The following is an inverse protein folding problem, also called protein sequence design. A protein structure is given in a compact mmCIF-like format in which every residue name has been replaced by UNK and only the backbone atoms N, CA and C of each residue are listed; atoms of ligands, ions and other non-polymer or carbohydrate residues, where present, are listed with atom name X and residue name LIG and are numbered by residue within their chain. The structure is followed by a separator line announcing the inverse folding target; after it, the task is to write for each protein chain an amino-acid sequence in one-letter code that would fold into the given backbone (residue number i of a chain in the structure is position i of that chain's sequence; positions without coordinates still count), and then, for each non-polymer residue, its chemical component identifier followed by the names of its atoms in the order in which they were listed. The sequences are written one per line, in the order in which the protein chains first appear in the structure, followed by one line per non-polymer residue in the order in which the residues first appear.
data_IF_414317734789
#
_entry.id   IF_414317734789
#
_cell.length_a   1.000
_cell.length_b   1.000
_cell.length_c   1.000
_cell.angle_alpha   90.00
_cell.angle_beta   90.00
_cell.angle_gamma   90.00
#
_symmetry.space_group_name_H-M   'P 1'
#
loop_
_entity.id
_entity.type
_entity.pdbx_description
1 polymer ?
#
# COMPACT_ATOMS: atom_id res chain seq x y z
N UNK A 1 -6.24 3.19 10.72
CA UNK A 1 -6.62 2.22 11.64
C UNK A 1 -5.95 0.93 12.23
N UNK A 2 -4.68 0.67 12.74
CA UNK A 2 -3.78 -0.16 12.33
C UNK A 2 -2.80 -0.52 13.92
N UNK A 3 -3.57 0.67 14.95
CA UNK A 3 -2.82 0.93 16.23
C UNK A 3 -4.24 0.13 17.35
N UNK A 4 -3.97 -1.09 17.85
CA UNK A 4 -5.03 -1.72 18.66
C UNK A 4 -5.57 -0.63 19.72
N UNK A 5 -4.64 1.04 19.76
CA UNK A 5 -5.26 1.77 20.27
C UNK A 5 -6.03 2.90 20.28
N UNK A 6 -6.93 3.14 20.00
CA UNK A 6 -7.80 4.47 19.85
C UNK A 6 -7.15 5.72 20.23
N UNK A 7 -5.91 6.42 19.76
CA UNK A 7 -5.80 7.83 19.72
C UNK A 7 -6.47 8.69 19.76
N UNK A 8 -7.40 8.78 18.92
CA UNK A 8 -8.30 9.93 18.59
C UNK A 8 -9.51 10.08 19.84
N UNK A 9 -10.05 8.63 20.22
CA UNK A 9 -11.06 9.04 21.63
C UNK A 9 -10.26 9.31 22.95
N UNK A 10 -8.81 8.71 23.19
CA UNK A 10 -8.33 8.81 24.52
C UNK A 10 -7.86 10.43 24.22
N UNK A 11 -7.23 11.07 23.20
CA UNK A 11 -6.75 12.86 23.13
C UNK A 11 -8.25 13.03 23.54
N UNK A 12 -9.90 12.80 22.91
CA UNK A 12 -10.87 13.68 23.25
C UNK A 12 -10.94 14.06 24.55
N UNK A 13 -11.06 12.20 25.32
CA UNK A 13 -11.51 12.08 26.73
C UNK A 13 -10.14 12.76 27.65
N UNK A 14 -8.94 12.96 27.40
CA UNK A 14 -8.41 13.76 28.35
C UNK A 14 -8.82 15.69 27.96
N UNK A 15 -8.97 16.13 26.56
CA UNK A 15 -9.28 17.57 26.29
C UNK A 15 -10.49 17.72 27.11
N UNK A 16 -11.46 16.79 27.09
CA UNK A 16 -13.05 17.27 28.11
C UNK A 16 -12.86 17.52 29.15
N UNK A 17 -12.32 16.35 29.64
CA UNK A 17 -11.89 16.14 31.35
C UNK A 17 -10.79 17.76 31.36
N UNK A 18 -10.00 18.44 31.00
CA UNK A 18 -9.44 19.53 30.82
C UNK A 18 -10.26 20.67 30.70
N UNK A 19 -10.94 20.49 29.75
CA UNK A 19 -11.98 21.53 29.25
C UNK A 19 -12.85 21.59 30.38
N UNK A 20 -13.24 20.84 31.39
CA UNK A 20 -14.42 20.71 32.32
C UNK A 20 -13.50 21.42 33.66
N UNK A 21 -12.04 21.27 34.32
CA UNK A 21 -11.69 21.08 34.89
C UNK A 21 -10.59 23.11 35.31
N UNK A 22 -10.01 23.09 33.79
CA UNK A 22 -9.43 24.26 33.59
C UNK A 22 -9.43 25.43 34.40
N UNK A 23 -11.06 26.15 34.37
CA UNK A 23 -12.03 27.07 34.78
C UNK A 23 -11.68 26.98 36.39
N UNK A 24 -11.74 26.03 37.14
CA UNK A 24 -12.08 26.07 38.67
C UNK A 24 -10.17 26.06 39.53
N UNK A 25 -10.41 27.62 39.98
CA UNK A 25 -9.07 27.95 40.65
C UNK A 25 -8.53 27.42 41.77
N UNK A 26 -8.92 26.14 42.39
CA UNK A 26 -8.79 25.27 43.10
C UNK A 26 -7.17 25.11 42.96
N UNK A 27 -6.42 24.69 44.01
CA UNK A 27 -4.61 24.64 44.36
C UNK A 27 -4.36 23.31 43.09
N UNK A 28 -3.00 24.31 42.68
CA UNK A 28 -3.09 23.00 41.74
C UNK A 28 -2.58 21.35 42.14
N UNK A 29 -2.15 21.44 43.48
CA UNK A 29 -2.27 20.36 43.88
C UNK A 29 -3.46 19.03 43.73
N UNK A 30 -4.60 19.55 43.97
CA UNK A 30 -5.75 19.41 43.81
C UNK A 30 -5.81 19.13 42.40
N UNK A 31 -5.84 19.95 41.25
CA UNK A 31 -5.71 19.45 39.74
C UNK A 31 -4.95 18.23 39.17
N UNK A 32 -3.84 18.49 39.77
CA UNK A 32 -3.17 16.92 39.88
C UNK A 32 -2.83 15.58 40.20
N UNK A 33 -4.06 16.06 41.50
CA UNK A 33 -4.64 14.65 42.03
C UNK A 33 -5.84 13.92 41.27
N UNK A 34 -6.39 15.26 40.47
CA UNK A 34 -7.75 14.57 39.71
C UNK A 34 -7.55 13.74 38.33
N UNK A 35 -6.24 14.70 37.96
CA UNK A 35 -5.96 14.00 36.91
C UNK A 35 -4.99 12.31 37.12
N UNK A 36 -4.01 12.26 38.59
CA UNK A 36 -3.74 10.93 38.41
C UNK A 36 -4.55 10.24 38.76
N UNK A 37 -5.86 10.07 39.37
CA UNK A 37 -7.46 8.90 39.24
C UNK A 37 -7.75 8.96 38.59
N UNK A 38 -8.09 10.18 37.23
CA UNK A 38 -8.58 10.13 36.40
C UNK A 38 -8.27 9.71 34.62
N UNK A 39 -7.89 10.35 34.10
CA UNK A 39 -7.68 10.17 32.43
C UNK A 39 -6.40 9.74 32.70
N UNK A 40 -5.51 9.74 33.94
CA UNK A 40 -3.82 8.94 33.67
C UNK A 40 -4.09 7.85 33.40
N UNK A 41 -5.09 6.94 34.37
CA UNK A 41 -5.41 5.51 34.88
C UNK A 41 -6.36 4.85 33.68
N UNK A 42 -7.12 5.78 33.06
CA UNK A 42 -7.56 5.43 31.69
C UNK A 42 -6.86 5.52 30.67
N UNK A 43 -5.76 5.94 30.23
CA UNK A 43 -4.63 6.19 29.49
C UNK A 43 -3.69 4.80 29.13
N UNK A 44 -3.65 4.89 30.49
CA UNK A 44 -2.68 3.70 31.00
C UNK A 44 -3.10 2.24 30.97
N UNK A 45 -4.37 1.98 31.04
CA UNK A 45 -5.10 0.97 31.05
C UNK A 45 -5.39 0.56 28.99
N UNK A 46 -5.61 1.61 28.42
CA UNK A 46 -5.46 1.30 27.46
C UNK A 46 -4.23 1.37 26.66
N UNK A 47 -3.52 1.87 26.93
CA UNK A 47 -1.58 1.23 26.72
C UNK A 47 -1.25 0.09 26.66
N UNK A 48 -1.70 -0.60 27.97
CA UNK A 48 -1.77 -1.90 28.67
C UNK A 48 -2.09 -3.04 27.52
N UNK A 49 -3.60 -2.53 27.12
CA UNK A 49 -3.96 -3.52 26.54
C UNK A 49 -3.93 -3.57 24.85
N UNK A 50 -3.22 -2.26 24.33
CA UNK A 50 -2.33 -1.97 23.29
C UNK A 50 -1.57 -2.57 23.12
N UNK A 51 -0.34 -2.71 24.04
CA UNK A 51 0.39 -3.26 24.41
C UNK A 51 0.71 -4.97 24.56
N UNK A 52 -0.28 -5.52 24.50
CA UNK A 52 -0.79 -6.75 24.90
C UNK A 52 -1.03 -7.26 22.98
N UNK A 53 -1.72 -6.61 22.15
CA UNK A 53 -1.91 -6.83 21.29
C UNK A 53 -0.43 -6.86 20.30
N UNK A 54 -0.17 -8.63 19.47
CA UNK A 54 0.60 -7.96 18.69
C UNK A 54 0.72 -7.55 17.11
N UNK A 55 -0.38 -6.13 17.17
CA UNK A 55 -0.46 -5.02 16.12
C UNK A 55 0.36 -5.19 14.88
N UNK A 56 1.73 -4.47 15.83
CA UNK A 56 2.83 -4.00 14.66
C UNK A 56 3.15 -5.21 13.71
N UNK A 57 2.89 -6.65 13.69
CA UNK A 57 3.33 -7.87 13.22
C UNK A 57 2.49 -7.70 11.67
N UNK A 58 1.04 -7.36 12.23
CA UNK A 58 -0.09 -7.01 11.65
C UNK A 58 -0.05 -6.26 9.96
N UNK A 59 1.06 -5.22 10.33
CA UNK A 59 1.22 -3.89 9.19
C UNK A 59 2.03 -4.91 8.51
N UNK A 60 3.40 -5.25 8.73
CA UNK A 60 4.33 -6.04 8.22
C UNK A 60 3.90 -7.43 7.62
N UNK A 61 2.84 -7.72 7.84
CA UNK A 61 1.83 -9.20 7.46
C UNK A 61 1.36 -8.33 5.92
N UNK A 62 0.75 -7.50 6.04
CA UNK A 62 -0.13 -6.95 4.94
C UNK A 62 0.95 -5.93 4.41
N UNK A 63 1.78 -5.38 4.20
CA UNK A 63 2.66 -5.09 3.24
C UNK A 63 3.13 -6.51 2.37
N UNK A 64 4.22 -7.43 2.99
CA UNK A 64 4.30 -8.64 2.83
C UNK A 64 3.21 -9.80 1.83
N UNK A 65 1.91 -9.41 1.93
CA UNK A 65 1.01 -10.04 1.45
C UNK A 65 0.56 -9.17 0.24
N UNK A 66 0.47 -7.96 0.35
CA UNK A 66 0.32 -7.03 -0.80
C UNK A 66 1.71 -7.09 -2.09
N UNK A 67 3.06 -7.51 -1.26
CA UNK A 67 3.74 -7.62 -1.92
C UNK A 67 3.73 -8.88 -3.10
N UNK A 68 3.74 -9.90 -2.46
CA UNK A 68 3.56 -11.37 -2.77
C UNK A 68 2.53 -11.17 -3.91
N UNK A 69 1.52 -10.82 -3.85
CA UNK A 69 0.15 -10.80 -4.27
C UNK A 69 0.40 -9.97 -6.02
N UNK A 70 1.72 -8.62 -5.57
CA UNK A 70 1.57 -8.13 -6.99
C UNK A 70 2.71 -9.06 -7.72
N UNK A 71 3.77 -9.86 -6.81
CA UNK A 71 4.60 -10.26 -7.76
C UNK A 71 4.15 -11.44 -8.39
N UNK A 72 3.48 -12.12 -7.93
CA UNK A 72 2.34 -13.27 -8.62
C UNK A 72 1.34 -12.50 -9.68
N UNK A 73 0.90 -11.28 -9.81
CA UNK A 73 0.16 -10.59 -10.52
C UNK A 73 1.16 -9.96 -11.68
N UNK A 74 2.31 -9.83 -11.45
CA UNK A 74 3.05 -9.50 -12.67
C UNK A 74 4.34 -11.16 -12.98
N UNK A 75 3.54 -12.35 -12.13
CA UNK A 75 4.67 -13.44 -12.50
C UNK A 75 4.81 -13.66 -14.05
N UNK A 76 5.89 -13.54 -14.33
CA UNK A 76 5.94 -14.45 -15.74
C UNK A 76 6.66 -15.67 -15.07
N UNK A 77 6.54 -16.71 -16.15
CA UNK A 77 6.56 -18.15 -15.98
C UNK A 77 8.28 -18.18 -15.65
N UNK A 78 8.94 -17.07 -16.23
CA UNK A 78 10.79 -17.13 -15.93
C UNK A 78 11.41 -16.73 -14.74
N UNK A 79 10.52 -15.69 -14.12
CA UNK A 79 11.94 -15.17 -12.76
C UNK A 79 10.62 -15.30 -11.29
N UNK A 80 11.57 -15.73 -10.43
CA UNK A 80 10.85 -15.57 -9.30
C UNK A 80 10.89 -13.95 -8.75
N UNK A 81 12.06 -13.41 -8.94
CA UNK A 81 12.44 -11.96 -8.38
C UNK A 81 11.88 -11.06 -10.03
N UNK A 82 10.90 -10.79 -9.96
CA UNK A 82 10.31 -10.19 -11.44
C UNK A 82 11.01 -8.34 -11.29
N UNK A 83 11.16 -7.64 -10.02
CA UNK A 83 11.73 -6.35 -9.80
C UNK A 83 12.51 -6.17 -10.87
N UNK A 84 14.20 -6.70 -10.31
CA UNK A 84 15.47 -6.60 -10.43
C UNK A 84 15.96 -7.09 -11.52
N UNK A 85 15.36 -8.15 -12.22
CA UNK A 85 15.35 -8.59 -13.44
C UNK A 85 14.97 -8.01 -14.58
N UNK A 86 13.81 -6.88 -14.35
CA UNK A 86 13.18 -6.17 -15.21
C UNK A 86 14.09 -4.94 -15.48
N UNK A 87 14.37 -4.79 -14.18
CA UNK A 87 15.23 -3.30 -13.94
C UNK A 87 16.97 -3.84 -14.68
N UNK A 88 17.26 -4.57 -14.64
CA UNK A 88 18.90 -5.06 -15.06
C UNK A 88 18.86 -5.22 -16.98
N UNK A 89 17.56 -5.61 -17.20
CA UNK A 89 17.14 -5.75 -18.74
C UNK A 89 17.00 -4.56 -19.45
N UNK A 90 16.12 -3.68 -18.58
CA UNK A 90 16.80 -1.88 -19.15
C UNK A 90 17.35 -1.22 -19.47
N UNK A 91 18.39 -1.50 -18.39
CA UNK A 91 19.57 -0.72 -18.19
C UNK A 91 20.57 -1.72 -18.74
N UNK A 92 20.07 -3.11 -19.64
CA UNK A 92 21.01 -3.49 -20.79
C UNK A 92 20.35 -2.74 -22.29
N UNK A 93 19.26 -2.00 -22.13
CA UNK A 93 18.68 -1.99 -23.20
C UNK A 93 17.80 -3.15 -23.89
N UNK A 94 17.61 -4.23 -23.26
CA UNK A 94 16.75 -4.98 -24.13
C UNK A 94 14.87 -4.77 -23.56
N UNK A 95 14.72 -4.25 -25.07
CA UNK A 95 13.41 -4.19 -24.99
C UNK A 95 12.40 -5.08 -25.25
N UNK A 96 10.93 -4.95 -24.84
CA UNK A 96 9.64 -5.98 -24.85
C UNK A 96 9.90 -7.15 -25.88
N UNK A 97 10.36 -6.75 -27.50
CA UNK A 97 10.65 -7.52 -28.13
C UNK A 97 11.21 -8.97 -27.99
N UNK A 98 12.22 -9.07 -26.90
CA UNK A 98 13.05 -9.92 -27.02
C UNK A 98 13.12 -10.88 -25.43
N UNK A 99 12.10 -9.71 -24.39
CA UNK A 99 11.81 -10.02 -23.21
C UNK A 99 10.72 -10.70 -23.05
N UNK A 100 9.78 -10.42 -24.45
CA UNK A 100 8.32 -10.96 -24.46
C UNK A 100 7.28 -10.17 -23.61
N UNK A 101 7.78 -9.18 -22.80
CA UNK A 101 6.81 -8.02 -21.34
C UNK A 101 6.63 -7.25 -21.92
N UNK A 102 5.08 -7.15 -21.46
CA UNK A 102 4.49 -6.08 -21.61
C UNK A 102 4.55 -5.54 -23.04
N UNK A 103 3.67 -6.20 -24.09
CA UNK A 103 4.47 -5.28 -25.82
C UNK A 103 3.85 -4.13 -25.89
N UNK A 104 4.28 -2.86 -26.25
CA UNK A 104 4.11 -1.90 -26.82
C UNK A 104 3.29 -1.80 -27.80
N UNK A 105 3.14 -2.66 -29.00
CA UNK A 105 2.47 -3.02 -29.82
C UNK A 105 1.36 -4.26 -30.32
N UNK A 106 0.74 -4.23 -30.54
CA UNK A 106 0.02 -5.55 -31.06
C UNK A 106 -1.07 -5.80 -32.17
N UNK A 107 -1.14 -6.69 -32.83
CA UNK A 107 -1.58 -7.21 -33.92
C UNK A 107 -3.35 -7.38 -33.30
N UNK A 108 -4.12 -6.50 -34.08
CA UNK A 108 -5.40 -6.44 -34.07
C UNK A 108 -6.31 -6.90 -34.68
N UNK A 109 -7.08 -7.85 -35.08
CA UNK A 109 -7.76 -8.25 -36.81
C UNK A 109 -8.98 -7.70 -36.79
N UNK A 110 -9.22 -7.24 -37.98
CA UNK A 110 -10.37 -6.82 -38.22
C UNK A 110 -11.41 -7.18 -38.93
N UNK A 111 -12.50 -7.47 -38.68
CA UNK A 111 -13.19 -8.40 -39.84
C UNK A 111 -14.36 -7.63 -40.44
N UNK A 112 -14.16 -6.87 -41.72
CA UNK A 112 -14.78 -6.32 -42.58
C UNK A 112 -15.92 -6.79 -43.64
N UNK A 113 -17.16 -6.81 -43.60
CA UNK A 113 -18.07 -7.17 -44.12
C UNK A 113 -18.49 -6.91 -45.51
N UNK A 114 -18.09 -7.48 -46.73
CA UNK A 114 -18.62 -7.66 -47.32
C UNK A 114 -20.13 -8.24 -48.01
N UNK A 115 -20.83 -7.47 -49.39
CA UNK A 115 -21.84 -8.73 -49.73
C UNK A 115 -21.33 -9.45 -50.56
N UNK A 116 -21.15 -10.97 -50.05
CA UNK A 116 -20.83 -12.23 -50.19
C UNK A 116 -19.57 -12.41 -49.59
N UNK A 117 -19.03 -11.47 -48.67
CA UNK A 117 -17.45 -12.03 -48.00
C UNK A 117 -17.23 -11.63 -46.67
N UNK A 118 -16.67 -12.43 -46.15
CA UNK A 118 -15.52 -11.50 -44.90
C UNK A 118 -14.41 -11.37 -45.06
N UNK A 119 -13.73 -10.40 -44.98
CA UNK A 119 -11.99 -10.32 -45.07
C UNK A 119 -12.07 -9.68 -43.85
N UNK A 120 -10.65 -10.62 -43.19
CA UNK A 120 -9.87 -10.39 -42.23
C UNK A 120 -8.99 -9.78 -42.48
N UNK A 121 -8.48 -8.63 -41.74
CA UNK A 121 -7.44 -7.14 -42.28
C UNK A 121 -6.87 -7.80 -40.77
N UNK A 122 -5.18 -7.44 -40.89
CA UNK A 122 -4.67 -6.94 -39.51
C UNK A 122 -4.33 -5.87 -39.53
N UNK A 123 -4.41 -5.23 -38.67
CA UNK A 123 -3.47 -3.65 -38.20
C UNK A 123 -2.34 -3.75 -37.23
N UNK A 124 -1.72 -2.90 -37.46
CA UNK A 124 -1.16 -2.49 -35.86
C UNK A 124 -1.66 -1.51 -35.20
N UNK A 125 -1.97 -1.98 -33.70
CA UNK A 125 -2.39 -1.13 -32.52
C UNK A 125 -1.36 -0.58 -31.82
N UNK A 126 -0.74 0.31 -31.45
CA UNK A 126 0.33 1.16 -30.36
C UNK A 126 -0.81 1.24 -28.91
N UNK A 127 -0.15 0.10 -28.23
CA UNK A 127 -0.69 0.70 -26.92
C UNK A 127 -0.07 1.13 -25.52
N UNK A 128 0.02 2.73 -26.09
CA UNK A 128 0.27 3.49 -25.17
C UNK A 128 0.11 3.29 -23.25
N UNK A 129 -0.82 2.58 -23.30
CA UNK A 129 -1.52 2.22 -21.67
C UNK A 129 -0.10 1.10 -21.14
N UNK A 130 0.69 0.53 -21.87
CA UNK A 130 1.40 -0.22 -21.31
C UNK A 130 2.74 -0.03 -20.95
N UNK A 131 3.36 0.90 -21.96
CA UNK A 131 4.36 1.64 -21.64
C UNK A 131 4.55 2.48 -20.04
N UNK A 132 2.75 2.78 -19.63
CA UNK A 132 3.17 3.34 -18.38
C UNK A 132 2.99 2.53 -17.44
N UNK A 133 2.19 1.08 -17.49
CA UNK A 133 2.09 -0.30 -16.42
C UNK A 133 3.26 -0.39 -16.68
N UNK A 134 4.46 -0.58 -17.29
CA UNK A 134 5.76 -0.94 -17.05
C UNK A 134 6.77 -0.36 -16.22
N UNK A 135 6.23 0.92 -16.28
CA UNK A 135 6.97 2.00 -15.23
C UNK A 135 6.58 2.27 -14.25
N UNK A 136 5.24 2.14 -13.62
CA UNK A 136 4.85 2.09 -12.62
C UNK A 136 4.24 0.99 -12.14
N UNK A 137 4.67 -0.31 -12.70
CA UNK A 137 4.57 -1.21 -11.40
C UNK A 137 5.94 -1.87 -11.01
N UNK A 138 6.92 -1.08 -11.98
CA UNK A 138 8.55 -1.95 -10.99
C UNK A 138 8.56 -0.82 -10.14
N UNK A 139 8.04 0.86 -10.31
CA UNK A 139 8.20 1.49 -9.19
C UNK A 139 7.37 1.23 -7.64
N UNK A 140 6.24 0.65 -8.19
CA UNK A 140 5.27 0.19 -6.70
C UNK A 140 5.73 -0.93 -6.15
N UNK A 141 6.69 -2.07 -6.75
CA UNK A 141 7.69 -3.49 -6.64
C UNK A 141 8.49 -2.71 -5.54
N UNK A 142 9.22 -1.81 -6.14
CA UNK A 142 10.52 -1.52 -5.11
C UNK A 142 9.89 -0.81 -4.31
N UNK A 143 8.68 0.21 -4.13
CA UNK A 143 8.23 1.06 -2.93
C UNK A 143 8.24 -0.26 -2.18
N UNK A 144 6.64 -1.29 -2.49
CA UNK A 144 6.03 -2.18 -1.42
C UNK A 144 7.13 -3.18 -0.61
N UNK A 145 8.19 -2.99 -1.64
CA UNK A 145 9.78 -3.77 -1.39
C UNK A 145 10.57 -3.30 0.70
N UNK A 146 10.24 -1.82 -0.52
CA UNK A 146 11.04 -0.93 0.62
C UNK A 146 10.25 -0.69 2.01
N UNK A 147 8.69 -0.28 1.82
CA UNK A 147 7.87 -0.42 3.25
C UNK A 147 8.07 -1.79 3.81
N UNK A 148 7.91 -2.99 3.11
CA UNK A 148 8.00 -3.87 3.94
C UNK A 148 9.39 -4.38 4.48
N UNK A 149 10.59 -3.60 4.12
CA UNK A 149 11.59 -3.72 5.11
C UNK A 149 11.76 -2.64 6.07
N UNK A 150 11.39 -1.17 6.03
CA UNK A 150 10.95 -1.00 7.00
C UNK A 150 10.34 -0.76 7.83
N UNK A 151 9.22 -1.69 8.17
CA UNK A 151 7.88 -1.57 9.34
C UNK A 151 8.47 -2.79 9.89
#
# INVERSE_FOLDING_TARGET
MLSGYDLGGAIRAVDDFWNAIKTNEKHISARVAAFKTGPAEFIWEGLRLARRKPGRKLSTYFAASNWCLLNGFLQSKTYYFWGPNVLMDLFRGEDWQTTGHFPRIVHCDFQRRRPASVQLDTVLCVLHLNIYYEKICLFLWFWLFFVALVN
#
